data_IF_000268155220
#
_entry.id   IF_000268155220
#
_cell.length_a   1.000
_cell.length_b   1.000
_cell.length_c   1.000
_cell.angle_alpha   90.00
_cell.angle_beta   90.00
_cell.angle_gamma   90.00
#
_symmetry.space_group_name_H-M   'P 1'
#
loop_
_entity.id
_entity.type
_entity.pdbx_description
1 polymer ?
#
# COMPACT_ATOMS: atom_id res chain seq x y z
N UNK A 1 9.53 -43.50 1.34
CA UNK A 1 7.96 -42.95 1.61
C UNK A 1 7.72 -41.31 1.45
N UNK A 2 7.36 -40.79 0.15
CA UNK A 2 6.78 -39.47 -0.12
C UNK A 2 6.04 -38.73 0.96
N UNK A 3 6.43 -37.88 2.15
CA UNK A 3 5.00 -37.06 2.50
C UNK A 3 4.83 -35.69 1.45
N UNK A 4 3.50 -36.23 0.80
CA UNK A 4 2.84 -35.27 -0.12
C UNK A 4 2.27 -34.00 0.47
N UNK A 5 3.04 -33.23 0.81
CA UNK A 5 2.47 -31.94 1.57
C UNK A 5 0.75 -31.58 0.62
N UNK A 6 0.10 -32.09 1.58
CA UNK A 6 -1.27 -31.53 1.26
C UNK A 6 -1.37 -30.14 1.35
N UNK A 7 -1.88 -29.05 0.08
CA UNK A 7 -1.76 -27.76 -0.36
C UNK A 7 -3.45 -27.61 0.86
N UNK A 8 -2.95 -26.62 1.96
CA UNK A 8 -4.58 -26.34 2.82
C UNK A 8 -5.02 -24.77 1.61
N UNK A 9 -6.23 -25.38 0.90
CA UNK A 9 -7.40 -24.08 0.25
C UNK A 9 -7.49 -23.56 1.76
N UNK A 10 -7.89 -22.00 1.56
CA UNK A 10 -8.88 -21.00 1.90
C UNK A 10 -10.11 -20.61 1.54
N UNK A 11 -10.92 -19.97 1.76
CA UNK A 11 -11.72 -19.87 1.03
C UNK A 11 -12.42 -17.77 1.69
N UNK A 12 -12.55 -17.07 0.84
CA UNK A 12 -12.20 -15.71 0.98
C UNK A 12 -13.38 -15.34 0.10
N UNK A 13 -14.22 -14.83 1.37
CA UNK A 13 -15.88 -13.50 0.65
C UNK A 13 -15.42 -12.44 -0.59
N UNK A 14 -15.42 -12.96 -1.36
CA UNK A 14 -15.09 -11.39 -2.35
C UNK A 14 -16.01 -9.91 -2.45
N UNK A 15 -16.77 -9.93 -1.23
CA UNK A 15 -17.66 -8.78 -1.10
C UNK A 15 -16.97 -8.80 0.71
N UNK A 16 -16.92 -9.18 1.09
CA UNK A 16 -16.57 -8.70 2.56
C UNK A 16 -14.93 -9.25 3.05
N UNK A 17 -14.06 -9.99 2.73
CA UNK A 17 -12.68 -10.47 2.68
C UNK A 17 -12.88 -11.23 4.11
N UNK A 18 -14.36 -12.32 4.18
CA UNK A 18 -13.96 -12.92 5.04
C UNK A 18 -13.01 -14.36 5.38
N UNK A 19 -12.55 -14.72 5.91
CA UNK A 19 -11.78 -16.22 5.42
C UNK A 19 -12.85 -17.09 6.28
N UNK A 20 -13.01 -18.70 4.85
CA UNK A 20 -13.72 -19.73 5.68
C UNK A 20 -12.41 -21.01 5.21
N UNK A 21 -12.67 -22.05 6.37
CA UNK A 21 -12.01 -22.99 6.01
C UNK A 21 -12.73 -23.79 4.85
N UNK A 22 -13.88 -23.91 4.59
CA UNK A 22 -14.52 -24.28 3.51
C UNK A 22 -15.47 -24.06 2.54
N UNK A 23 -15.67 -24.32 1.27
CA UNK A 23 -16.87 -23.88 0.58
C UNK A 23 -18.03 -24.47 1.25
N UNK A 24 -19.35 -23.12 1.44
CA UNK A 24 -20.59 -23.24 1.78
C UNK A 24 -21.44 -22.44 1.24
N UNK A 25 -20.97 -22.26 -0.37
CA UNK A 25 -21.95 -21.44 -1.04
C UNK A 25 -22.37 -19.87 -0.66
N UNK A 26 -22.54 -19.93 0.80
CA UNK A 26 -22.72 -18.34 1.52
C UNK A 26 -21.80 -18.06 2.38
N UNK A 27 -21.45 -16.47 2.49
CA UNK A 27 -20.74 -16.20 3.27
C UNK A 27 -21.09 -16.02 4.46
N UNK A 28 -20.47 -16.40 5.84
CA UNK A 28 -21.46 -16.23 7.40
C UNK A 28 -21.71 -14.79 7.83
N UNK A 29 -20.15 -14.13 7.35
CA UNK A 29 -19.76 -12.62 7.84
C UNK A 29 -21.26 -11.49 7.04
N UNK A 30 -21.05 -11.77 5.77
CA UNK A 30 -22.24 -10.56 5.11
C UNK A 30 -23.55 -11.17 4.42
N UNK A 31 -24.18 -12.16 4.53
CA UNK A 31 -24.78 -12.99 4.00
C UNK A 31 -24.70 -13.23 2.44
N UNK A 32 -23.54 -13.37 1.85
CA UNK A 32 -23.81 -13.35 0.17
C UNK A 32 -23.44 -14.27 -0.34
N UNK A 33 -24.32 -14.64 -1.38
CA UNK A 33 -24.16 -16.26 -2.29
C UNK A 33 -23.44 -15.98 -3.03
N UNK A 34 -22.57 -16.97 -3.32
CA UNK A 34 -21.66 -17.13 -4.34
C UNK A 34 -20.41 -16.59 -4.48
N UNK A 35 -20.39 -15.89 -3.23
CA UNK A 35 -19.14 -14.92 -3.03
C UNK A 35 -17.92 -15.39 -2.93
N UNK A 36 -17.65 -16.57 -2.43
CA UNK A 36 -16.82 -17.31 -1.44
C UNK A 36 -15.51 -18.05 -2.48
N UNK A 37 -14.75 -17.32 -2.94
CA UNK A 37 -13.50 -17.73 -3.76
C UNK A 37 -12.56 -18.57 -3.38
N UNK A 38 -11.98 -19.69 -3.77
CA UNK A 38 -10.90 -20.61 -3.10
C UNK A 38 -9.61 -20.20 -3.50
N UNK A 39 -8.57 -19.64 -2.44
CA UNK A 39 -6.99 -19.14 -2.23
C UNK A 39 -6.32 -20.68 -1.96
N UNK A 40 -5.37 -20.71 -2.78
CA UNK A 40 -4.83 -21.35 -2.93
C UNK A 40 -3.94 -21.39 -1.74
N UNK A 41 -3.78 -21.27 -0.23
CA UNK A 41 -2.77 -20.83 0.51
C UNK A 41 -1.74 -21.59 0.72
N UNK A 42 -0.73 -21.19 -0.01
CA UNK A 42 0.71 -21.69 0.05
C UNK A 42 1.58 -21.38 1.38
N UNK A 43 1.40 -22.16 2.35
CA UNK A 43 1.89 -22.79 3.24
C UNK A 43 3.54 -22.25 3.39
N UNK A 44 4.09 -20.86 3.28
CA UNK A 44 5.46 -20.64 3.48
C UNK A 44 5.69 -21.18 4.86
N UNK A 45 6.92 -22.28 4.53
CA UNK A 45 6.98 -22.68 5.85
C UNK A 45 7.22 -21.20 7.09
N UNK A 46 6.54 -21.35 7.98
CA UNK A 46 6.59 -20.22 8.85
C UNK A 46 7.53 -19.74 8.87
N UNK A 47 8.21 -18.35 8.41
CA UNK A 47 9.81 -18.07 9.07
C UNK A 47 9.42 -17.62 10.75
N UNK A 48 9.96 -18.60 11.49
CA UNK A 48 10.20 -18.54 12.78
C UNK A 48 10.34 -17.18 13.11
N UNK A 49 9.63 -15.79 13.07
CA UNK A 49 10.20 -14.46 13.56
C UNK A 49 11.13 -14.77 14.01
N UNK A 50 12.28 -14.25 14.00
CA UNK A 50 13.34 -13.53 14.88
C UNK A 50 12.78 -12.95 15.69
N UNK A 51 12.30 -13.71 17.05
CA UNK A 51 12.30 -12.72 18.56
C UNK A 51 13.25 -11.78 18.48
N UNK A 52 13.05 -10.76 17.94
CA UNK A 52 14.07 -9.52 18.48
C UNK A 52 13.85 -9.26 19.43
N UNK A 53 14.51 -9.24 20.45
CA UNK A 53 14.71 -8.99 22.61
C UNK A 53 14.05 -7.10 22.01
N UNK A 54 13.05 -6.90 21.60
CA UNK A 54 12.80 -5.39 21.51
C UNK A 54 12.60 -4.93 22.97
N UNK A 55 13.39 -3.79 22.85
CA UNK A 55 14.03 -3.10 24.30
C UNK A 55 12.69 -2.01 24.96
N UNK A 56 12.64 -2.87 26.44
CA UNK A 56 11.30 -2.58 26.49
C UNK A 56 11.73 -1.07 27.45
N UNK A 57 10.65 0.06 27.17
CA UNK A 57 10.90 1.33 28.05
C UNK A 57 9.62 1.57 28.40
N UNK A 58 9.47 2.43 29.49
CA UNK A 58 8.20 2.96 29.98
C UNK A 58 7.77 4.18 29.45
N UNK A 59 6.42 4.68 28.58
CA UNK A 59 6.59 6.10 27.83
C UNK A 59 7.40 7.25 28.33
N UNK A 60 7.31 7.16 29.66
CA UNK A 60 8.59 8.78 30.15
C UNK A 60 9.92 8.43 29.80
N UNK A 61 10.33 6.83 29.28
CA UNK A 61 11.77 6.90 29.30
C UNK A 61 12.11 6.79 27.85
N UNK A 62 10.93 7.02 26.94
CA UNK A 62 11.10 6.98 25.51
C UNK A 62 11.41 8.47 25.38
N UNK A 63 12.85 8.83 24.46
CA UNK A 63 13.15 10.03 24.28
C UNK A 63 12.47 10.51 23.06
N UNK A 64 11.86 11.84 22.60
CA UNK A 64 11.30 11.85 21.60
C UNK A 64 12.79 12.21 20.07
N UNK A 65 12.17 11.72 19.06
CA UNK A 65 12.94 10.99 17.91
C UNK A 65 12.90 12.43 17.53
N UNK A 66 13.79 13.82 17.32
CA UNK A 66 13.83 14.71 16.58
C UNK A 66 13.36 14.40 15.02
N UNK A 67 12.28 13.10 15.02
CA UNK A 67 12.12 13.16 12.90
C UNK A 67 11.46 14.32 12.74
N UNK A 68 11.73 15.32 11.80
CA UNK A 68 10.93 16.17 11.51
C UNK A 68 9.75 15.84 10.85
N UNK A 69 8.75 15.99 10.55
CA UNK A 69 7.81 15.16 9.62
C UNK A 69 7.17 16.25 8.84
N UNK A 70 6.74 16.06 7.77
CA UNK A 70 6.62 16.59 6.59
C UNK A 70 5.44 17.62 6.42
N UNK A 71 5.06 18.86 6.69
CA UNK A 71 3.91 19.27 6.48
C UNK A 71 3.87 19.84 5.24
N UNK A 72 2.28 19.11 4.30
CA UNK A 72 2.01 19.28 3.43
C UNK A 72 1.69 20.85 2.98
N UNK A 73 0.88 21.90 4.03
CA UNK A 73 0.80 23.10 3.65
C UNK A 73 -0.71 23.12 3.11
N UNK A 74 -1.85 21.39 3.17
CA UNK A 74 -2.93 21.64 2.97
C UNK A 74 -3.62 21.65 4.48
N UNK A 75 -4.20 22.29 5.10
CA UNK A 75 -4.45 22.66 6.08
C UNK A 75 -5.28 21.45 6.70
N UNK A 76 -6.53 20.89 5.93
CA UNK A 76 -7.15 19.78 6.58
C UNK A 76 -6.21 18.63 5.66
N UNK A 77 -6.14 18.64 5.50
CA UNK A 77 -5.10 17.23 4.89
C UNK A 77 -3.82 16.96 5.94
N UNK A 78 -3.45 18.21 6.36
CA UNK A 78 -2.52 18.00 8.01
C UNK A 78 -3.27 17.26 8.70
N UNK A 79 -4.11 18.06 8.81
CA UNK A 79 -5.16 17.96 10.33
C UNK A 79 -5.45 16.24 10.83
N UNK A 80 -5.63 15.82 9.05
CA UNK A 80 -6.15 14.44 9.40
C UNK A 80 -5.09 13.61 9.60
N UNK A 81 -3.97 14.00 8.92
CA UNK A 81 -2.87 13.44 9.19
C UNK A 81 -2.13 13.50 10.72
N UNK A 82 -2.74 14.65 11.74
CA UNK A 82 -2.14 14.58 13.06
C UNK A 82 -0.92 16.10 12.94
N UNK A 83 -1.00 16.45 12.35
CA UNK A 83 -0.15 17.99 11.97
C UNK A 83 1.12 17.85 10.80
N UNK A 84 1.22 16.04 10.78
CA UNK A 84 2.70 16.01 9.61
C UNK A 84 2.65 14.56 9.04
N UNK A 85 3.21 14.52 8.23
CA UNK A 85 3.11 12.91 7.53
C UNK A 85 4.73 12.47 8.04
N UNK A 86 5.08 12.29 8.88
CA UNK A 86 6.07 11.10 9.59
C UNK A 86 6.94 9.79 8.48
N UNK A 87 8.22 10.58 8.45
CA UNK A 87 9.22 9.29 7.68
C UNK A 87 8.43 7.76 8.19
N UNK A 88 8.45 7.07 7.39
CA UNK A 88 8.31 5.34 7.77
C UNK A 88 6.63 5.09 7.67
N UNK A 89 5.92 5.93 7.74
CA UNK A 89 4.19 6.21 8.11
C UNK A 89 3.91 5.68 7.03
N UNK A 90 2.71 4.91 7.03
CA UNK A 90 1.64 4.35 6.06
C UNK A 90 0.44 5.04 6.06
N UNK A 91 0.08 5.05 5.31
CA UNK A 91 -1.88 6.05 4.96
C UNK A 91 -2.52 5.36 4.31
N UNK A 92 -3.69 4.67 4.41
CA UNK A 92 -4.51 4.84 3.48
C UNK A 92 -5.70 5.66 3.03
N UNK A 93 -5.68 5.71 1.79
CA UNK A 93 -7.07 6.71 1.65
C UNK A 93 -7.92 6.27 1.02
N UNK A 94 -9.25 5.70 1.72
CA UNK A 94 -10.60 5.44 1.33
C UNK A 94 -11.63 5.99 0.90
N UNK A 95 -12.32 5.96 0.09
CA UNK A 95 -13.77 6.06 -0.45
C UNK A 95 -14.33 5.80 -1.73
N UNK A 96 -15.51 6.14 -1.70
CA UNK A 96 -16.13 6.26 -3.32
C UNK A 96 -15.03 6.23 -4.80
N UNK A 97 -15.65 5.44 -5.95
CA UNK A 97 -15.10 5.83 -6.78
C UNK A 97 -15.39 7.32 -7.16
N UNK A 98 -14.43 8.11 -7.85
CA UNK A 98 -14.98 9.60 -7.89
C UNK A 98 -15.12 10.66 -6.94
N UNK A 99 -15.05 9.94 -5.78
CA UNK A 99 -14.61 11.27 -4.98
C UNK A 99 -13.75 12.04 -4.88
N UNK A 100 -12.63 11.58 -5.76
CA UNK A 100 -11.54 12.74 -5.66
C UNK A 100 -10.21 12.33 -5.09
N UNK A 101 -10.40 11.02 -4.58
CA UNK A 101 -9.05 10.31 -4.30
C UNK A 101 -7.57 10.54 -4.81
N UNK A 102 -7.25 10.55 -6.36
CA UNK A 102 -6.22 10.96 -6.49
C UNK A 102 -6.29 11.73 -6.98
N UNK A 103 -6.97 13.03 -7.03
CA UNK A 103 -6.79 14.38 -6.84
C UNK A 103 -6.12 15.33 -6.15
N UNK A 104 -6.93 14.81 -5.12
CA UNK A 104 -6.55 14.80 -3.28
C UNK A 104 -4.44 14.47 -3.63
N UNK A 105 -4.41 13.30 -3.90
CA UNK A 105 -3.46 12.78 -3.56
C UNK A 105 -2.48 13.65 -4.70
N UNK A 106 -2.62 13.80 -5.85
CA UNK A 106 -1.72 14.45 -6.83
C UNK A 106 -1.68 15.97 -6.43
N UNK A 107 -2.34 16.42 -5.66
CA UNK A 107 -2.03 17.38 -5.13
C UNK A 107 -1.34 17.80 -3.37
N UNK A 108 -1.32 16.85 -3.25
CA UNK A 108 -0.36 16.40 -1.92
C UNK A 108 0.87 16.45 -2.60
N UNK A 109 0.96 15.37 -3.46
CA UNK A 109 2.81 15.23 -4.48
C UNK A 109 3.39 16.47 -4.41
N UNK A 110 2.50 17.43 -5.22
CA UNK A 110 2.89 18.33 -5.50
C UNK A 110 3.50 19.75 -4.18
N UNK A 111 2.31 19.70 -3.31
CA UNK A 111 2.78 20.34 -1.64
C UNK A 111 3.76 19.46 -1.45
N UNK A 112 4.49 18.33 -1.04
CA UNK A 112 5.37 17.74 -0.35
C UNK A 112 6.80 18.05 -1.64
N UNK A 113 6.18 17.68 -2.96
CA UNK A 113 7.72 18.04 -4.16
C UNK A 113 8.11 19.64 -3.81
N UNK A 114 7.00 20.61 -3.61
CA UNK A 114 7.76 22.24 -3.04
C UNK A 114 8.45 22.09 -2.06
N UNK A 115 8.17 20.96 -1.09
CA UNK A 115 9.03 21.36 0.28
C UNK A 115 10.53 20.42 -0.46
N UNK A 116 10.92 20.24 -1.37
CA UNK A 116 12.16 20.01 -1.81
C UNK A 116 12.20 17.96 -2.12
N UNK A 117 11.11 17.31 -1.14
CA UNK A 117 11.16 15.84 -1.52
C UNK A 117 10.88 15.20 -2.89
N UNK A 118 11.79 14.36 -2.75
CA UNK A 118 11.62 13.32 -4.11
C UNK A 118 10.36 12.40 -3.55
N UNK A 119 9.19 12.76 -5.01
CA UNK A 119 7.66 11.84 -4.58
C UNK A 119 8.11 10.73 -6.01
N UNK A 120 7.88 9.27 -5.48
CA UNK A 120 7.56 8.77 -6.44
C UNK A 120 5.77 8.47 -6.72
N UNK A 121 5.24 8.69 -7.40
CA UNK A 121 3.99 8.84 -8.04
C UNK A 121 3.25 7.46 -8.89
N UNK A 122 3.05 6.16 -8.48
CA UNK A 122 2.73 5.03 -9.03
C UNK A 122 1.12 4.93 -9.40
N UNK A 123 0.94 4.24 -10.70
CA UNK A 123 -0.34 4.49 -11.16
C UNK A 123 -0.20 3.17 -11.85
N UNK A 124 -1.43 2.30 -11.95
CA UNK A 124 -1.80 1.35 -12.64
C UNK A 124 -3.03 1.55 -13.43
N UNK A 125 -3.89 2.55 -12.74
CA UNK A 125 -5.11 2.66 -13.53
C UNK A 125 -5.16 3.81 -14.87
N UNK A 126 -3.95 4.90 -14.54
CA UNK A 126 -4.09 5.55 -15.66
C UNK A 126 -2.66 5.69 -16.26
N UNK A 127 -2.40 6.48 -17.59
CA UNK A 127 -1.67 6.23 -18.24
C UNK A 127 -0.96 7.73 -18.09
N UNK A 128 0.81 7.34 -18.09
CA UNK A 128 1.55 8.70 -17.89
C UNK A 128 1.12 10.07 -18.86
N UNK A 129 0.54 10.17 -19.85
CA UNK A 129 -0.07 10.87 -20.74
C UNK A 129 -1.11 11.61 -20.11
N UNK A 130 -2.50 10.69 -19.35
CA UNK A 130 -3.69 11.03 -18.99
C UNK A 130 -3.58 11.66 -17.61
N UNK A 131 -2.72 11.04 -16.85
CA UNK A 131 -1.69 11.85 -15.36
C UNK A 131 -1.22 13.50 -15.76
N UNK A 132 -0.33 13.18 -17.01
CA UNK A 132 -0.16 14.61 -17.40
C UNK A 132 -1.12 15.85 -17.53
N UNK A 133 -2.21 15.24 -18.14
CA UNK A 133 -3.27 16.35 -18.43
C UNK A 133 -4.27 16.48 -17.00
N UNK A 134 -4.11 15.84 -16.18
CA UNK A 134 -4.48 15.75 -15.04
C UNK A 134 -3.69 17.14 -14.33
N UNK A 135 -2.06 16.62 -14.51
CA UNK A 135 -1.49 17.32 -13.19
C UNK A 135 -1.58 18.80 -13.93
N UNK A 136 -1.41 19.12 -15.28
CA UNK A 136 -1.84 20.31 -16.01
C UNK A 136 -2.47 21.18 -15.65
N UNK A 137 -3.86 20.54 -15.30
CA UNK A 137 -5.52 21.23 -14.63
C UNK A 137 -5.34 21.56 -13.59
N UNK A 138 -4.71 20.87 -12.25
CA UNK A 138 -4.18 20.83 -10.92
C UNK A 138 -3.49 21.65 -10.42
N UNK A 139 -2.43 22.14 -12.01
CA UNK A 139 -1.21 23.45 -11.87
C UNK A 139 -0.36 22.55 -10.88
N UNK A 140 -0.16 21.08 -11.29
CA UNK A 140 1.00 20.01 -10.53
C UNK A 140 2.11 20.06 -11.37
N UNK A 141 3.24 21.07 -10.97
CA UNK A 141 4.50 21.00 -11.78
C UNK A 141 5.17 19.99 -11.90
N UNK A 142 5.32 19.18 -10.76
CA UNK A 142 6.10 17.82 -10.59
C UNK A 142 7.54 18.03 -10.70
N UNK A 143 8.47 19.05 -10.22
CA UNK A 143 9.90 19.06 -10.03
C UNK A 143 10.52 18.02 -9.53
N UNK A 144 9.87 17.80 -8.76
CA UNK A 144 10.47 16.89 -7.74
C UNK A 144 9.26 15.01 -7.81
N UNK A 145 9.14 15.27 -8.93
CA UNK A 145 7.41 14.21 -9.07
C UNK A 145 8.20 13.10 -9.79
N UNK A 146 8.51 12.12 -9.94
CA UNK A 146 8.74 10.95 -10.55
C UNK A 146 6.99 10.09 -11.13
N UNK A 147 6.73 10.30 -11.84
CA UNK A 147 5.80 9.25 -12.16
C UNK A 147 5.90 8.02 -12.79
N UNK A 148 5.53 6.71 -12.39
CA UNK A 148 5.32 5.39 -13.13
C UNK A 148 4.24 4.76 -13.99
N UNK A 149 3.89 4.27 -14.72
CA UNK A 149 3.13 3.15 -14.76
C UNK A 149 2.99 2.19 -14.89
N UNK A 150 2.92 1.33 -13.58
CA UNK A 150 3.07 -0.43 -13.50
C UNK A 150 2.48 -1.06 -12.71
N UNK A 151 2.16 -2.10 -13.32
CA UNK A 151 0.97 -3.00 -12.00
C UNK A 151 1.82 -4.31 -11.70
N UNK A 152 3.18 -3.97 -11.38
CA UNK A 152 4.15 -5.16 -11.46
C UNK A 152 4.52 -4.13 -9.54
N UNK A 153 4.75 -5.10 -8.85
CA UNK A 153 4.63 -4.71 -6.74
C UNK A 153 6.89 -5.01 -7.52
N UNK A 154 7.07 -6.26 -8.17
CA UNK A 154 8.54 -6.17 -8.03
C UNK A 154 9.25 -5.31 -8.85
N UNK A 155 8.80 -4.35 -9.64
CA UNK A 155 9.11 -3.64 -10.34
C UNK A 155 9.07 -2.27 -9.18
N UNK A 156 7.92 -1.99 -8.64
CA UNK A 156 7.85 -0.96 -7.67
C UNK A 156 9.03 -0.94 -6.92
N UNK A 157 9.66 -2.09 -6.34
CA UNK A 157 10.58 -2.58 -5.22
C UNK A 157 11.82 -2.22 -5.58
N UNK A 158 12.07 -2.79 -6.91
CA UNK A 158 13.27 -2.41 -7.85
C UNK A 158 13.55 -0.74 -7.92
N UNK A 159 12.83 0.08 -7.99
CA UNK A 159 12.93 1.20 -8.15
C UNK A 159 12.94 1.97 -7.22
N UNK A 160 12.41 1.55 -5.34
CA UNK A 160 12.32 2.25 -4.50
C UNK A 160 14.06 1.48 -3.97
N UNK A 161 14.53 0.53 -4.30
CA UNK A 161 16.08 0.19 -3.97
C UNK A 161 17.21 0.66 -4.76
N UNK A 162 16.95 1.34 -6.03
CA UNK A 162 17.60 2.28 -6.82
C UNK A 162 17.57 3.18 -6.50
N UNK A 163 16.66 4.39 -5.98
CA UNK A 163 16.85 5.49 -6.76
C UNK A 163 15.88 6.05 -4.92
N UNK A 164 16.03 7.24 -4.35
CA UNK A 164 15.76 7.76 -3.35
C UNK A 164 14.35 8.54 -3.04
N UNK A 165 13.18 8.11 -2.50
CA UNK A 165 11.77 8.69 -2.11
C UNK A 165 11.87 8.98 -0.87
N UNK A 166 11.66 9.87 -0.69
CA UNK A 166 10.56 10.48 0.88
C UNK A 166 9.72 9.82 0.85
N UNK A 167 8.99 10.50 -0.09
CA UNK A 167 6.96 9.47 -0.44
C UNK A 167 7.38 8.99 -1.57
N UNK A 168 6.46 8.02 -1.20
CA UNK A 168 5.97 6.72 -2.45
C UNK A 168 4.26 7.02 -2.08
N UNK A 169 3.37 6.93 -3.52
CA UNK A 169 1.99 7.09 -3.78
C UNK A 169 1.59 6.31 -4.48
N UNK A 170 0.99 5.09 -4.21
CA UNK A 170 0.56 4.44 -5.31
C UNK A 170 -1.02 4.60 -5.57
N UNK A 171 -1.57 4.84 -6.36
CA UNK A 171 -2.81 4.99 -7.05
C UNK A 171 -2.82 4.26 -8.24
N UNK A 172 -3.78 2.90 -7.86
CA UNK A 172 -4.23 2.61 -6.68
C UNK A 172 -4.48 0.85 -6.57
N UNK A 173 -3.97 0.83 -5.15
CA UNK A 173 -3.27 -0.10 -5.21
C UNK A 173 -3.74 -1.69 -5.43
N UNK A 174 -5.19 -1.64 -5.74
CA UNK A 174 -6.28 -2.73 -6.56
C UNK A 174 -5.68 -3.20 -7.72
N UNK A 175 -4.75 -2.66 -8.54
CA UNK A 175 -3.86 -2.61 -10.25
C UNK A 175 -2.44 -2.94 -9.55
N UNK A 176 -2.20 -3.06 -8.36
CA UNK A 176 -0.56 -3.40 -8.33
C UNK A 176 -0.83 -5.00 -8.17
N UNK A 177 -0.02 -5.63 -9.07
CA UNK A 177 0.15 -7.27 -8.65
C UNK A 177 1.56 -7.80 -8.52
N UNK A 178 1.64 -9.08 -7.39
CA UNK A 178 2.79 -9.81 -7.13
C UNK A 178 2.73 -10.95 -8.14
N UNK A 179 3.66 -10.94 -8.86
CA UNK A 179 3.92 -12.62 -9.77
C UNK A 179 4.60 -13.77 -8.66
N UNK A 180 4.43 -13.46 -7.30
CA UNK A 180 4.26 -14.88 -6.74
C UNK A 180 3.48 -15.22 -5.85
N UNK A 181 2.33 -14.37 -5.94
CA UNK A 181 0.82 -14.94 -5.71
C UNK A 181 0.09 -15.38 -6.82
N UNK A 182 -0.38 -16.67 -6.80
CA UNK A 182 -1.39 -17.71 -7.59
C UNK A 182 -2.50 -16.51 -7.88
N UNK A 183 -2.72 -15.56 -7.69
CA UNK A 183 -4.58 -15.02 -7.58
C UNK A 183 -4.00 -13.65 -8.64
N UNK A 184 -5.17 -13.66 -9.70
CA UNK A 184 -5.33 -12.52 -10.12
C UNK A 184 -5.26 -11.00 -9.08
N UNK A 185 -4.99 -10.39 -10.42
CA UNK A 185 -4.51 -8.79 -9.99
C UNK A 185 -6.09 -8.45 -9.15
N UNK A 186 -6.41 -7.47 -8.17
CA UNK A 186 -7.53 -6.62 -7.39
C UNK A 186 -8.22 -7.75 -6.49
N UNK A 187 -8.29 -9.01 -6.34
CA UNK A 187 -8.60 -10.16 -5.40
C UNK A 187 -7.89 -9.52 -4.11
N UNK A 188 -8.69 -9.92 -2.73
CA UNK A 188 -8.99 -9.90 -1.50
C UNK A 188 -7.12 -10.13 -0.85
N UNK A 189 -6.92 -11.39 -1.48
CA UNK A 189 -5.78 -11.74 -0.82
C UNK A 189 -4.38 -11.50 -1.75
N UNK A 190 -4.80 -11.02 -2.90
CA UNK A 190 -4.02 -9.76 -3.77
C UNK A 190 -3.37 -8.88 -3.23
N UNK A 191 -4.46 -7.71 -2.86
CA UNK A 191 -4.53 -6.40 -2.17
C UNK A 191 -4.01 -6.35 -0.80
N UNK A 192 -3.96 -7.64 0.10
CA UNK A 192 -3.66 -7.57 1.33
C UNK A 192 -2.26 -7.77 1.30
N UNK A 193 -1.20 -8.47 0.31
CA UNK A 193 -0.42 -9.21 0.51
C UNK A 193 0.70 -7.72 -0.34
N UNK A 194 -0.02 -7.25 -1.36
CA UNK A 194 0.61 -6.30 -1.92
C UNK A 194 0.92 -5.28 -0.76
N UNK A 195 -0.05 -4.41 -0.46
CA UNK A 195 0.29 -3.67 1.17
C UNK A 195 0.17 -4.32 2.16
N UNK A 196 1.10 -5.59 2.42
CA UNK A 196 1.66 -6.00 3.29
C UNK A 196 3.24 -5.26 3.07
N UNK A 197 3.78 -6.02 1.82
CA UNK A 197 5.28 -5.85 1.17
C UNK A 197 5.60 -4.51 1.10
N UNK A 198 4.64 -3.97 0.44
CA UNK A 198 4.79 -2.11 0.30
C UNK A 198 4.97 -1.33 1.68
N UNK A 199 4.30 -2.17 3.07
CA UNK A 199 4.28 -1.60 3.78
C UNK A 199 5.99 -1.90 4.65
N UNK A 200 6.12 -2.94 4.84
CA UNK A 200 7.36 -3.35 5.38
C UNK A 200 8.51 -3.00 4.47
N UNK A 201 8.52 -2.43 2.86
CA UNK A 201 9.70 -2.06 2.24
C UNK A 201 9.75 -0.30 3.14
N UNK A 202 8.54 0.26 2.86
CA UNK A 202 8.45 1.53 3.44
C UNK A 202 9.15 1.81 4.78
N UNK A 203 8.98 1.45 5.84
CA UNK A 203 9.50 1.55 6.66
C UNK A 203 10.68 0.76 6.65
N UNK A 204 11.15 -0.56 6.06
CA UNK A 204 12.61 -0.79 6.27
C UNK A 204 13.40 0.43 5.20
N UNK A 205 13.03 1.41 4.97
CA UNK A 205 13.87 2.28 4.12
C UNK A 205 13.24 4.06 4.70
N UNK A 206 12.58 3.93 5.57
CA UNK A 206 12.13 5.39 6.51
C UNK A 206 11.34 5.98 5.43
N UNK A 207 10.73 5.57 4.67
CA UNK A 207 9.85 6.12 3.28
C UNK A 207 8.32 6.24 3.98
N UNK A 208 7.66 7.41 3.87
CA UNK A 208 6.45 7.55 3.88
C UNK A 208 5.36 6.92 2.61
N UNK A 209 4.61 6.44 2.89
CA UNK A 209 3.85 5.82 1.72
C UNK A 209 2.00 5.91 2.24
#
# INVERSE_FOLDING_TARGET
>A
MAITKKIKSAYFCSQCGAEHPKWQGQCRECNAWNSLIEEKVTTKKGQTAKVTDSVKKRIPEIEMSQSFGYKSGIDEFDRVLGGHLLPGMTILIGGEPGIGKSTLILQAAEAYSKLGLQVLYVTGEESLSQLKLRSNRLQVHGENITAINTTSLEEIHQIISKEHYQIILVDSIQTISSSTLDSPPGTVGQIREVAHQLILSAKANNISL
#
